data_IF_772924509138
#
_entry.id   IF_772924509138
#
_cell.length_a   1.000
_cell.length_b   1.000
_cell.length_c   1.000
_cell.angle_alpha   90.00
_cell.angle_beta   90.00
_cell.angle_gamma   90.00
#
_symmetry.space_group_name_H-M   'P 1'
#
loop_
_entity.id
_entity.type
_entity.pdbx_description
1 polymer ?
#
# COMPACT_ATOMS: atom_id res chain seq x y z
N UNK A 1 -12.55 -4.21 -6.83
CA UNK A 1 -12.68 -5.40 -7.56
C UNK A 1 -11.41 -5.63 -8.57
N UNK A 2 -10.53 -6.50 -9.00
CA UNK A 2 -9.77 -6.57 -9.28
C UNK A 2 -9.51 -6.47 -10.68
N UNK A 3 -9.59 -5.06 -11.66
CA UNK A 3 -9.74 -4.86 -12.88
C UNK A 3 -8.70 -5.61 -13.79
N UNK A 4 -9.22 -6.41 -14.69
CA UNK A 4 -8.33 -6.90 -15.99
C UNK A 4 -7.28 -5.72 -16.44
N UNK A 5 -7.64 -4.69 -16.32
CA UNK A 5 -6.65 -3.68 -16.67
C UNK A 5 -5.45 -3.57 -15.40
N UNK A 6 -5.51 -3.90 -14.86
CA UNK A 6 -4.64 -3.73 -13.72
C UNK A 6 -3.38 -4.39 -13.67
N UNK A 7 -4.03 -5.61 -13.28
CA UNK A 7 -3.07 -7.18 -13.76
C UNK A 7 -2.76 -6.96 -14.76
N UNK A 8 -2.90 -6.62 -16.54
CA UNK A 8 -2.66 -6.89 -17.46
C UNK A 8 -1.71 -5.92 -17.40
N UNK A 9 -1.63 -4.82 -17.10
CA UNK A 9 -0.04 -3.48 -16.76
C UNK A 9 1.04 -3.98 -15.97
N UNK A 10 0.48 -4.92 -14.78
CA UNK A 10 1.24 -5.32 -14.10
C UNK A 10 2.26 -6.12 -14.53
N UNK A 11 0.87 -7.45 -15.52
CA UNK A 11 1.97 -8.55 -16.34
C UNK A 11 3.16 -7.24 -17.37
N UNK A 12 2.28 -6.50 -18.20
CA UNK A 12 3.34 -5.77 -19.01
C UNK A 12 4.33 -5.30 -18.13
N UNK A 13 4.35 -4.71 -17.52
CA UNK A 13 5.44 -4.19 -16.51
C UNK A 13 6.47 -5.28 -15.92
N UNK A 14 6.08 -5.97 -15.73
CA UNK A 14 7.16 -7.75 -15.47
C UNK A 14 7.72 -8.43 -16.61
N UNK A 15 6.91 -7.96 -17.53
CA UNK A 15 7.38 -8.48 -19.12
C UNK A 15 8.21 -7.69 -20.03
N UNK A 16 8.24 -6.20 -19.47
CA UNK A 16 8.63 -5.22 -20.58
C UNK A 16 7.97 -5.14 -22.21
N UNK A 17 6.69 -5.49 -21.74
CA UNK A 17 6.08 -5.42 -23.39
C UNK A 17 4.75 -4.21 -22.98
N UNK A 18 5.02 -3.29 -24.06
CA UNK A 18 3.72 -2.55 -24.35
C UNK A 18 2.23 -3.07 -24.79
N UNK A 19 2.10 -3.92 -25.63
CA UNK A 19 1.44 -3.98 -26.51
C UNK A 19 0.68 -5.65 -25.89
N UNK A 20 -0.90 -5.30 -26.03
CA UNK A 20 -1.82 -6.08 -25.38
C UNK A 20 -1.70 -7.74 -26.54
N UNK A 21 -1.19 -7.19 -27.43
CA UNK A 21 -0.99 -8.52 -28.71
C UNK A 21 0.19 -9.83 -28.41
N UNK A 22 1.36 -8.65 -27.87
CA UNK A 22 2.44 -9.63 -26.84
C UNK A 22 2.03 -10.02 -25.74
N UNK A 23 1.48 -9.58 -25.20
CA UNK A 23 0.60 -10.35 -23.95
C UNK A 23 0.42 -12.06 -24.07
N UNK A 24 -0.76 -11.39 -25.19
CA UNK A 24 -2.13 -12.60 -25.63
C UNK A 24 -0.82 -13.63 -26.29
N UNK A 25 0.22 -13.18 -27.04
CA UNK A 25 1.21 -14.43 -27.78
C UNK A 25 2.01 -14.96 -26.67
N UNK A 26 2.43 -14.34 -25.49
CA UNK A 26 3.33 -14.49 -24.32
C UNK A 26 2.64 -15.44 -23.56
N UNK A 27 1.15 -15.30 -23.23
CA UNK A 27 0.50 -16.32 -22.57
C UNK A 27 -0.22 -17.60 -23.98
N UNK A 28 0.35 -17.59 -24.82
CA UNK A 28 -0.04 -18.79 -25.69
C UNK A 28 -1.56 -18.60 -26.29
N UNK A 29 -2.26 -17.14 -26.32
CA UNK A 29 -3.86 -16.94 -26.79
C UNK A 29 -3.71 -16.71 -28.22
N UNK A 30 -4.96 -16.61 -28.87
CA UNK A 30 -4.86 -15.79 -29.97
C UNK A 30 -5.68 -14.39 -29.43
N UNK A 31 -5.03 -13.21 -30.20
CA UNK A 31 -5.50 -11.59 -30.00
C UNK A 31 -7.04 -11.82 -30.08
N UNK A 32 -7.82 -12.48 -30.66
CA UNK A 32 -9.45 -12.40 -29.86
C UNK A 32 -9.69 -12.56 -29.00
N UNK A 33 -9.18 -14.69 -28.90
CA UNK A 33 -9.39 -14.55 -27.75
C UNK A 33 -9.31 -13.74 -26.16
N UNK A 34 -7.82 -13.04 -26.41
CA UNK A 34 -7.58 -12.41 -25.17
C UNK A 34 -8.95 -10.66 -25.39
N UNK A 35 -9.28 -10.51 -26.28
CA UNK A 35 -9.82 -9.22 -26.18
C UNK A 35 -11.16 -9.52 -26.15
N UNK A 36 -11.49 -11.18 -26.24
CA UNK A 36 -12.76 -10.88 -25.22
C UNK A 36 -12.72 -11.59 -23.90
N UNK A 37 -11.76 -11.60 -23.32
CA UNK A 37 -11.30 -11.97 -21.67
C UNK A 37 -11.42 -10.54 -21.37
N UNK A 38 -10.95 -9.88 -22.05
CA UNK A 38 -11.00 -7.96 -21.43
C UNK A 38 -12.20 -7.90 -21.54
N UNK A 39 -12.86 -7.81 -22.63
CA UNK A 39 -14.12 -7.16 -22.37
C UNK A 39 -14.93 -8.30 -21.20
N UNK A 40 -14.82 -9.27 -20.93
CA UNK A 40 -15.77 -9.98 -20.24
C UNK A 40 -14.78 -9.93 -18.54
N UNK A 41 -14.19 -9.67 -18.13
CA UNK A 41 -13.32 -8.73 -17.22
C UNK A 41 -12.71 -9.81 -16.58
N UNK A 42 -12.25 -11.24 -17.11
CA UNK A 42 -12.17 -12.26 -16.83
C UNK A 42 -10.33 -12.82 -17.37
N UNK A 43 -9.46 -12.50 -16.44
CA UNK A 43 -7.69 -12.49 -16.56
C UNK A 43 -7.54 -13.86 -16.91
N UNK A 44 -6.64 -14.44 -18.01
CA UNK A 44 -6.31 -15.72 -18.15
C UNK A 44 -4.63 -16.10 -16.79
N UNK A 45 -5.40 -16.42 -15.64
CA UNK A 45 -4.78 -17.59 -14.47
C UNK A 45 -3.77 -18.73 -14.85
N UNK A 46 -4.47 -19.22 -15.31
CA UNK A 46 -4.12 -21.06 -15.39
C UNK A 46 -2.95 -20.61 -16.70
N UNK A 47 -3.26 -19.60 -17.60
CA UNK A 47 -1.90 -19.24 -19.17
C UNK A 47 -0.50 -18.21 -18.18
N UNK A 48 -1.49 -18.01 -17.34
CA UNK A 48 -0.25 -16.94 -16.36
C UNK A 48 0.84 -18.03 -15.42
N UNK A 49 0.03 -18.58 -14.95
CA UNK A 49 1.14 -19.70 -14.12
C UNK A 49 1.87 -20.91 -14.97
N UNK A 50 1.34 -21.18 -16.24
CA UNK A 50 1.98 -22.03 -16.78
C UNK A 50 2.97 -21.80 -17.67
N UNK A 51 2.68 -20.12 -18.11
CA UNK A 51 4.03 -19.15 -18.24
C UNK A 51 5.28 -19.26 -17.00
N UNK A 52 5.21 -18.80 -16.07
CA UNK A 52 5.60 -18.92 -15.14
C UNK A 52 6.58 -20.04 -14.82
N UNK A 53 6.03 -21.34 -14.44
CA UNK A 53 6.41 -22.71 -15.10
C UNK A 53 7.50 -22.87 -15.87
N UNK A 54 7.16 -22.24 -17.41
CA UNK A 54 7.51 -22.97 -18.41
C UNK A 54 8.59 -22.19 -18.70
N UNK A 55 8.57 -21.21 -18.36
CA UNK A 55 10.17 -20.11 -18.16
C UNK A 55 10.31 -19.49 -17.11
N UNK A 56 11.15 -20.22 -15.68
CA UNK A 56 11.67 -20.02 -14.54
C UNK A 56 12.30 -18.64 -14.68
N UNK A 57 13.16 -18.50 -15.96
CA UNK A 57 14.07 -17.70 -16.11
C UNK A 57 13.33 -15.94 -16.24
N UNK A 58 12.32 -15.61 -16.31
CA UNK A 58 11.63 -14.54 -16.34
C UNK A 58 11.49 -14.09 -14.79
N UNK A 59 11.33 -15.03 -13.33
CA UNK A 59 11.05 -14.87 -12.27
C UNK A 59 10.04 -14.31 -12.46
N UNK A 60 8.91 -14.39 -12.58
CA UNK A 60 7.93 -13.93 -12.89
C UNK A 60 6.80 -14.08 -11.38
N UNK A 61 6.76 -12.64 -10.31
CA UNK A 61 6.00 -12.84 -9.27
C UNK A 61 4.37 -13.02 -9.37
N UNK A 62 3.77 -13.91 -9.76
CA UNK A 62 2.38 -14.39 -10.01
C UNK A 62 1.53 -14.12 -9.11
N UNK A 63 1.97 -14.13 -7.80
CA UNK A 63 0.91 -13.50 -6.82
C UNK A 63 0.93 -11.67 -6.87
N UNK A 64 1.75 -11.52 -6.79
CA UNK A 64 1.86 -9.62 -7.85
C UNK A 64 0.89 -9.35 -8.58
N UNK A 65 1.17 -10.05 -9.90
CA UNK A 65 0.58 -10.14 -10.97
C UNK A 65 -0.65 -10.30 -10.98
N UNK A 66 -1.24 -11.09 -10.22
CA UNK A 66 -2.79 -11.25 -9.60
C UNK A 66 -3.44 -10.26 -8.88
N UNK A 67 -2.65 -9.64 -7.86
CA UNK A 67 -3.13 -9.31 -6.27
C UNK A 67 -2.83 -7.87 -6.72
N UNK A 68 -1.53 -7.51 -7.16
CA UNK A 68 -0.42 -6.45 -6.76
C UNK A 68 0.17 -6.36 -5.19
N UNK A 69 -0.07 -7.84 -4.59
CA UNK A 69 0.99 -8.04 -3.28
C UNK A 69 2.05 -8.99 -3.92
N UNK A 70 3.29 -8.50 -3.75
CA UNK A 70 4.35 -9.32 -3.94
C UNK A 70 4.91 -9.32 -2.15
N UNK A 71 5.10 -11.25 -2.24
CA UNK A 71 5.85 -11.31 -0.90
C UNK A 71 6.90 -11.14 -0.58
N UNK A 72 7.89 -10.24 -1.62
CA UNK A 72 9.14 -10.24 -1.21
C UNK A 72 9.22 -8.61 -1.26
N UNK A 73 7.79 -7.77 -1.53
CA UNK A 73 7.94 -6.25 -1.24
C UNK A 73 6.88 -6.26 0.06
N UNK A 74 6.13 -6.89 -0.19
CA UNK A 74 5.75 -7.39 1.48
C UNK A 74 6.77 -7.54 2.73
N UNK A 75 7.79 -8.35 2.42
CA UNK A 75 8.88 -8.93 3.26
C UNK A 75 9.68 -7.93 3.05
N UNK A 76 9.99 -6.95 2.11
CA UNK A 76 10.83 -6.12 2.37
C UNK A 76 10.62 -4.57 2.79
N UNK A 77 8.98 -4.52 3.01
CA UNK A 77 8.22 -3.42 3.61
C UNK A 77 7.90 -4.28 4.84
N UNK A 78 7.59 -5.39 5.29
CA UNK A 78 7.34 -6.34 6.78
C UNK A 78 9.06 -6.38 7.31
N UNK A 79 10.23 -6.10 6.60
CA UNK A 79 11.11 -6.34 7.16
C UNK A 79 12.01 -4.96 7.13
N UNK A 80 11.36 -3.98 6.48
CA UNK A 80 10.78 -2.50 6.65
C UNK A 80 10.17 -1.88 8.09
N UNK A 81 8.95 -3.12 8.40
CA UNK A 81 8.00 -2.95 9.44
C UNK A 81 7.95 -4.13 10.17
N UNK A 82 9.75 -5.13 10.11
CA UNK A 82 9.62 -6.28 10.93
C UNK A 82 10.34 -6.26 12.03
N UNK A 83 9.74 -5.19 12.75
CA UNK A 83 10.05 -5.29 14.77
C UNK A 83 8.74 -6.39 15.20
N UNK A 84 8.73 -7.44 13.89
CA UNK A 84 7.84 -8.86 14.21
C UNK A 84 8.58 -10.31 13.77
N UNK A 85 9.87 -10.49 14.67
CA UNK A 85 9.77 -11.65 14.54
C UNK A 85 9.34 -12.50 15.79
N UNK A 86 8.34 -13.31 15.27
CA UNK A 86 7.68 -14.08 16.73
C UNK A 86 8.75 -15.23 17.10
N UNK A 87 10.32 -14.85 17.93
CA UNK A 87 10.42 -16.05 18.38
C UNK A 87 11.23 -15.69 19.74
N UNK A 88 10.25 -15.28 20.86
CA UNK A 88 10.86 -15.19 22.19
C UNK A 88 9.84 -13.49 22.93
N UNK A 89 8.55 -14.27 23.26
CA UNK A 89 7.92 -13.98 23.98
C UNK A 89 7.00 -14.32 25.35
N UNK A 90 8.23 -15.28 25.66
CA UNK A 90 7.39 -15.59 27.19
C UNK A 90 7.80 -14.63 28.06
N UNK A 91 6.94 -13.46 28.51
CA UNK A 91 7.39 -12.71 29.42
C UNK A 91 7.76 -11.44 29.28
N UNK A 92 6.89 -10.38 28.98
CA UNK A 92 7.20 -9.12 28.98
C UNK A 92 8.11 -8.23 28.02
N UNK A 93 7.53 -7.74 26.76
CA UNK A 93 8.59 -6.79 26.35
C UNK A 93 9.15 -5.35 27.16
N UNK A 94 10.09 -5.20 27.86
CA UNK A 94 11.06 -3.85 28.59
C UNK A 94 10.87 -3.23 27.11
N UNK A 95 10.17 -2.06 27.61
CA UNK A 95 10.65 -0.82 26.60
C UNK A 95 12.12 0.13 26.57
N UNK A 96 13.09 -0.54 25.95
CA UNK A 96 14.19 0.22 26.42
C UNK A 96 15.27 -0.47 24.91
N UNK A 97 14.74 -0.18 23.39
CA UNK A 97 15.84 0.07 22.43
C UNK A 97 15.42 1.10 21.92
N UNK A 98 16.88 1.70 21.70
CA UNK A 98 17.04 3.01 20.98
C UNK A 98 17.75 2.58 19.51
N UNK A 99 16.61 3.31 18.62
CA UNK A 99 17.34 2.78 17.17
C UNK A 99 17.81 3.65 16.67
N UNK A 100 19.07 3.84 16.17
CA UNK A 100 18.99 4.50 15.10
C UNK A 100 18.94 4.46 13.98
N UNK A 101 18.47 5.69 13.70
CA UNK A 101 17.75 5.64 12.52
C UNK A 101 18.21 6.67 11.43
N UNK A 102 19.15 5.72 10.42
CA UNK A 102 19.81 6.61 9.57
C UNK A 102 18.91 7.66 8.76
N UNK A 103 18.48 9.37 8.72
CA UNK A 103 18.49 9.74 8.45
C UNK A 103 16.37 10.28 9.11
N UNK A 104 16.60 10.75 10.33
CA UNK A 104 15.80 12.15 10.67
C UNK A 104 16.50 13.12 9.94
N UNK A 105 16.05 13.65 8.70
CA UNK A 105 15.98 15.64 8.76
C UNK A 105 15.13 15.81 10.16
N UNK A 106 16.17 15.59 11.06
CA UNK A 106 15.31 16.76 12.91
C UNK A 106 15.02 18.01 11.33
N UNK A 107 14.13 18.29 11.66
CA UNK A 107 13.57 19.59 11.23
C UNK A 107 14.56 20.44 11.36
N UNK A 108 15.76 21.49 11.32
CA UNK A 108 16.64 22.23 11.72
C UNK A 108 16.33 22.72 13.06
N UNK A 109 15.13 23.07 13.30
CA UNK A 109 14.77 24.06 14.01
C UNK A 109 13.43 23.27 15.17
N UNK A 110 13.72 21.79 15.12
CA UNK A 110 12.78 20.74 16.40
C UNK A 110 13.43 21.04 17.51
N UNK A 111 13.13 21.63 18.73
CA UNK A 111 13.45 21.38 20.21
C UNK A 111 13.23 20.52 20.68
N UNK A 112 12.31 19.72 20.27
CA UNK A 112 11.43 18.67 20.92
C UNK A 112 11.44 17.04 20.06
N UNK A 113 11.86 15.71 20.86
CA UNK A 113 11.74 14.81 20.59
C UNK A 113 10.21 14.04 20.88
N UNK A 114 9.61 13.98 19.66
CA UNK A 114 8.34 13.26 20.02
C UNK A 114 7.89 11.80 19.79
N UNK A 115 7.44 11.45 20.84
CA UNK A 115 7.14 9.78 20.50
C UNK A 115 6.17 9.39 19.63
N UNK A 116 6.14 9.29 18.12
CA UNK A 116 5.36 8.46 17.68
C UNK A 116 4.46 7.12 17.64
N UNK A 117 3.19 7.16 17.69
CA UNK A 117 2.36 5.93 17.27
C UNK A 117 2.38 4.90 15.85
N UNK A 118 1.84 3.80 15.86
CA UNK A 118 2.06 3.42 14.65
C UNK A 118 1.49 4.06 13.48
N UNK A 119 0.52 4.94 13.92
CA UNK A 119 -0.81 5.43 12.94
C UNK A 119 -0.24 7.17 12.10
N UNK A 120 0.00 7.54 13.10
CA UNK A 120 0.66 8.62 12.91
C UNK A 120 2.18 8.27 12.55
N UNK A 121 2.65 7.54 12.36
CA UNK A 121 4.40 7.08 11.75
C UNK A 121 3.61 6.92 10.15
N UNK A 122 2.72 6.01 10.08
CA UNK A 122 2.09 6.03 8.46
C UNK A 122 1.52 7.12 8.22
N UNK A 123 0.87 7.95 8.52
CA UNK A 123 0.59 9.44 8.42
C UNK A 123 1.75 10.14 7.86
N UNK A 124 2.29 10.36 8.47
CA UNK A 124 3.66 11.33 8.41
C UNK A 124 4.28 10.55 7.12
N UNK A 125 4.60 9.22 7.24
CA UNK A 125 5.38 8.81 5.81
C UNK A 125 4.42 8.83 4.58
N UNK A 126 3.03 8.50 4.49
CA UNK A 126 1.85 9.18 3.81
C UNK A 126 2.27 10.54 3.17
N UNK A 127 2.28 11.59 3.94
CA UNK A 127 2.68 12.52 3.75
C UNK A 127 3.45 13.49 3.45
N UNK A 128 4.71 12.42 3.58
CA UNK A 128 6.10 13.00 3.29
C UNK A 128 6.30 12.51 1.62
N UNK A 129 5.45 11.55 1.58
CA UNK A 129 5.82 10.71 -0.08
C UNK A 129 5.20 11.24 -0.96
N UNK A 130 4.02 12.56 -0.54
CA UNK A 130 2.66 12.90 -1.58
C UNK A 130 3.46 13.96 -2.10
N UNK A 131 2.26 14.44 -3.56
CA UNK A 131 3.01 15.73 -4.15
C UNK A 131 2.23 17.00 -2.99
N UNK A 132 2.03 17.89 -3.94
CA UNK A 132 1.86 19.11 -3.04
C UNK A 132 0.24 19.40 -2.90
N UNK A 133 -0.10 18.92 -3.78
CA UNK A 133 -1.80 18.92 -4.08
C UNK A 133 -2.25 18.14 -2.50
N UNK A 134 -1.89 16.66 -2.62
CA UNK A 134 -2.27 15.46 -1.79
C UNK A 134 -1.80 16.18 -0.66
N UNK A 135 -0.44 16.59 -0.40
CA UNK A 135 -0.42 16.91 1.26
C UNK A 135 -0.98 18.07 1.70
N UNK A 136 -1.52 19.19 0.76
CA UNK A 136 -2.95 19.96 1.15
C UNK A 136 -3.99 19.15 1.61
N UNK A 137 -4.70 17.97 0.60
CA UNK A 137 -5.87 17.84 0.94
C UNK A 137 -5.43 16.59 2.42
N UNK A 138 -4.41 16.40 2.75
CA UNK A 138 -4.05 15.03 4.40
C UNK A 138 -4.58 16.23 5.39
N UNK A 139 -3.90 17.73 4.80
CA UNK A 139 -3.77 18.66 5.96
C UNK A 139 -5.30 19.63 6.25
N UNK A 140 -5.90 19.86 5.14
CA UNK A 140 -7.64 20.08 4.73
C UNK A 140 -7.90 18.92 5.65
N UNK A 141 -7.98 17.96 5.57
CA UNK A 141 -8.84 16.69 6.00
C UNK A 141 -8.56 16.61 7.44
N UNK A 142 -7.42 16.88 8.45
CA UNK A 142 -6.77 16.73 9.72
C UNK A 142 -7.59 17.70 10.01
N UNK A 143 -7.82 19.06 9.09
CA UNK A 143 -8.56 20.31 9.58
C UNK A 143 -9.57 19.69 10.31
N UNK A 144 -10.72 19.57 9.29
CA UNK A 144 -11.79 19.40 9.02
C UNK A 144 -12.49 18.73 10.02
N UNK A 145 -11.44 17.35 10.49
CA UNK A 145 -11.92 16.37 11.51
C UNK A 145 -11.58 16.83 13.01
N UNK A 146 -10.61 17.88 13.28
CA UNK A 146 -10.64 18.32 14.44
C UNK A 146 -11.80 19.79 14.43
N UNK A 147 -12.01 20.51 13.46
CA UNK A 147 -12.80 21.65 13.58
C UNK A 147 -14.25 20.65 13.68
N UNK A 148 -14.88 19.16 13.23
CA UNK A 148 -16.13 18.60 13.50
C UNK A 148 -15.97 18.18 15.27
N UNK A 149 -14.60 17.99 15.61
CA UNK A 149 -14.79 17.18 16.74
C UNK A 149 -15.52 18.31 17.84
N UNK A 150 -14.72 19.24 17.83
CA UNK A 150 -15.18 20.52 18.97
C UNK A 150 -16.52 20.95 18.53
N UNK A 151 -17.04 21.35 17.41
CA UNK A 151 -19.05 21.50 16.69
C UNK A 151 -19.88 20.14 17.68
N UNK A 152 -19.29 19.24 17.61
CA UNK A 152 -19.82 17.43 18.68
C UNK A 152 -19.86 18.04 20.08
N UNK A 153 -18.38 18.97 20.69
CA UNK A 153 -18.45 19.01 21.90
C UNK A 153 -19.11 20.04 22.35
N UNK A 154 -19.23 21.28 21.58
CA UNK A 154 -20.25 22.47 22.04
C UNK A 154 -21.62 22.23 21.74
N UNK A 155 -22.35 21.50 20.61
CA UNK A 155 -23.56 20.72 20.73
C UNK A 155 -23.63 19.59 22.07
N UNK A 156 -22.52 19.05 22.58
CA UNK A 156 -22.77 18.07 23.72
C UNK A 156 -23.31 19.24 24.82
N UNK A 157 -22.31 20.06 24.76
CA UNK A 157 -22.77 21.00 25.99
C UNK A 157 -23.88 21.67 25.96
N UNK A 158 -24.37 22.16 24.90
CA UNK A 158 -26.06 23.02 24.85
C UNK A 158 -26.77 22.01 24.59
N UNK A 159 -26.80 20.88 24.52
CA UNK A 159 -27.64 19.41 25.06
C UNK A 159 -27.82 19.17 26.65
N UNK A 160 -26.68 19.09 27.64
CA UNK A 160 -26.59 19.12 28.68
C UNK A 160 -27.45 20.61 29.31
N UNK A 161 -27.06 21.76 28.96
CA UNK A 161 -27.72 22.87 29.43
C UNK A 161 -28.80 22.88 29.27
N UNK A 162 -29.36 23.00 27.89
CA UNK A 162 -30.82 23.16 27.98
C UNK A 162 -31.73 21.80 28.02
N UNK A 163 -30.84 20.02 28.93
CA UNK A 163 -31.82 19.42 28.48
C UNK A 163 -32.56 18.83 27.56
N UNK A 164 -31.52 18.49 26.34
CA UNK A 164 -32.57 18.04 25.25
C UNK A 164 -32.02 16.41 24.86
#
# INVERSE_FOLDING_TARGET
MKNFIDVNNRLKSALSLTMDKDIASTLGLSKSAFAERKKRNSFPKKELELLAKKQPELELDVEYILTGFSIDKAEKDAKLLGIINEEDHKGAPNYGHTYETDIYPTPKDANISVTLNLEELLLLSCFRKSRKQSQKTILDIAKLSSDSVKVEEELAEIKEEFGL
#
